data_IF_508247483685
#
_entry.id   IF_508247483685
#
_cell.length_a   1.000
_cell.length_b   1.000
_cell.length_c   1.000
_cell.angle_alpha   90.00
_cell.angle_beta   90.00
_cell.angle_gamma   90.00
#
_symmetry.space_group_name_H-M   'P 1'
#
loop_
_entity.id
_entity.type
_entity.pdbx_description
1 polymer ?
#
# COMPACT_ATOMS: atom_id res chain seq x y z
N UNK A 1 8.93 3.93 -43.39
CA UNK A 1 9.09 3.10 -42.12
C UNK A 1 8.74 3.69 -41.33
N UNK A 2 7.10 2.76 -40.98
CA UNK A 2 6.39 3.24 -40.13
C UNK A 2 6.40 2.57 -38.60
N UNK A 3 7.17 3.12 -37.67
CA UNK A 3 6.88 2.24 -36.26
C UNK A 3 5.89 2.25 -35.83
N UNK A 4 5.49 0.80 -35.75
CA UNK A 4 4.37 0.28 -35.36
C UNK A 4 4.82 0.18 -33.39
N UNK A 5 4.63 1.41 -32.92
CA UNK A 5 4.54 1.04 -31.30
C UNK A 5 3.43 0.46 -30.99
N UNK A 6 3.57 -0.64 -31.35
CA UNK A 6 2.58 -1.37 -30.30
C UNK A 6 2.79 -1.09 -28.64
N UNK A 7 1.87 0.14 -28.80
CA UNK A 7 1.07 0.06 -27.36
C UNK A 7 0.17 -0.64 -27.08
N UNK A 8 0.82 -2.22 -26.29
CA UNK A 8 0.41 -2.35 -25.91
C UNK A 8 -0.13 -1.69 -24.66
N UNK A 9 -1.80 -1.54 -24.97
CA UNK A 9 -2.54 -1.46 -23.08
C UNK A 9 -2.52 -2.65 -22.49
N UNK A 10 -1.30 -2.61 -21.79
CA UNK A 10 -1.02 -3.22 -20.84
C UNK A 10 -2.08 -2.48 -19.52
N UNK A 11 -3.71 -3.29 -19.70
CA UNK A 11 -4.42 -3.62 -18.68
C UNK A 11 -4.11 -3.23 -17.13
N UNK A 12 -4.06 -1.96 -16.80
CA UNK A 12 -3.53 -1.64 -15.37
C UNK A 12 -4.48 -2.51 -14.35
N UNK A 13 -3.99 -3.15 -13.43
CA UNK A 13 -4.40 -3.66 -12.03
C UNK A 13 -4.65 -2.16 -11.43
N UNK A 14 -5.89 -1.99 -10.63
CA UNK A 14 -6.60 -0.72 -9.78
C UNK A 14 -6.00 -1.71 -8.36
N UNK A 15 -5.19 -0.14 -7.66
CA UNK A 15 -5.20 -0.58 -6.22
C UNK A 15 -5.51 0.77 -5.54
N UNK A 16 -6.16 -0.26 -3.80
CA UNK A 16 -6.48 0.99 -3.20
C UNK A 16 -5.55 0.78 -1.97
N UNK A 17 -4.57 2.10 -1.97
CA UNK A 17 -3.63 2.25 -0.58
C UNK A 17 -4.59 2.95 0.28
N UNK A 18 -5.17 2.34 1.70
CA UNK A 18 -6.08 3.01 2.62
C UNK A 18 -5.06 3.53 4.05
N UNK A 19 -5.23 4.70 4.28
CA UNK A 19 -4.58 4.84 5.33
C UNK A 19 -5.10 5.19 6.52
N UNK A 20 -4.80 5.86 7.90
CA UNK A 20 -5.28 5.74 9.01
C UNK A 20 -4.76 7.79 9.56
N UNK A 21 -5.81 8.11 8.80
CA UNK A 21 -5.28 9.72 9.15
C UNK A 21 -4.36 10.19 7.99
N UNK A 22 -3.76 11.83 8.28
CA UNK A 22 -3.06 13.04 7.93
C UNK A 22 -1.51 12.37 7.30
N UNK A 23 -0.86 12.02 8.27
CA UNK A 23 0.52 11.52 8.12
C UNK A 23 1.04 10.03 7.49
N UNK A 24 -0.51 9.00 7.48
CA UNK A 24 -0.43 7.73 6.63
C UNK A 24 -0.58 8.24 5.38
N UNK A 25 -1.54 9.54 4.73
CA UNK A 25 -1.62 10.18 3.27
C UNK A 25 -0.50 10.81 2.92
N UNK A 26 0.45 11.54 3.66
CA UNK A 26 1.84 11.61 3.04
C UNK A 26 2.98 10.66 2.82
N UNK A 27 3.11 9.67 3.38
CA UNK A 27 3.71 8.49 3.40
C UNK A 27 3.32 7.70 2.38
N UNK A 28 2.15 7.87 2.20
CA UNK A 28 1.20 6.77 0.99
C UNK A 28 1.70 7.49 -0.26
N UNK A 29 1.37 9.07 -0.76
CA UNK A 29 1.65 9.86 -1.63
C UNK A 29 3.14 9.04 -2.09
N UNK A 30 4.07 9.57 -1.49
CA UNK A 30 5.34 9.39 -0.94
C UNK A 30 6.01 8.38 -1.84
N UNK A 31 5.09 7.24 -1.31
CA UNK A 31 5.80 5.73 -1.53
C UNK A 31 4.98 5.57 -3.08
N UNK A 32 4.33 6.15 -3.02
CA UNK A 32 3.76 5.80 -4.84
C UNK A 32 4.49 6.95 -5.50
N UNK A 33 5.02 7.94 -5.35
CA UNK A 33 6.22 8.53 -6.04
C UNK A 33 7.51 7.87 -6.48
N UNK A 34 7.82 6.78 -5.65
CA UNK A 34 9.43 6.38 -5.25
C UNK A 34 9.30 5.84 -6.88
N UNK A 35 10.62 6.21 -7.49
CA UNK A 35 10.78 5.31 -8.76
C UNK A 35 10.87 3.63 -9.22
N UNK A 36 11.81 3.62 -7.98
CA UNK A 36 11.79 2.04 -7.02
C UNK A 36 10.79 1.27 -7.05
N UNK A 37 9.43 1.56 -6.19
CA UNK A 37 7.95 1.60 -6.21
C UNK A 37 7.30 1.29 -7.05
N UNK A 38 7.34 2.74 -8.48
CA UNK A 38 6.54 2.60 -9.47
C UNK A 38 7.33 1.28 -10.48
N UNK A 39 8.15 1.23 -10.66
CA UNK A 39 9.31 -0.05 -10.84
C UNK A 39 8.51 -1.43 -10.42
N UNK A 40 8.45 -2.12 -9.18
CA UNK A 40 8.36 -3.11 -8.88
C UNK A 40 6.72 -3.03 -8.88
N UNK A 41 5.76 -2.00 -8.95
CA UNK A 41 4.06 -1.59 -9.13
C UNK A 41 3.92 -1.10 -10.65
N UNK A 42 4.57 -1.55 -11.76
CA UNK A 42 4.21 -0.54 -13.28
C UNK A 42 2.95 -1.31 -13.69
N UNK A 43 2.44 -2.74 -13.56
CA UNK A 43 1.43 -3.22 -14.06
C UNK A 43 -0.09 -2.55 -13.19
N UNK A 44 0.03 -1.39 -11.89
CA UNK A 44 -0.38 -1.06 -11.12
C UNK A 44 -1.33 0.18 -11.45
N UNK A 45 -2.44 0.64 -11.23
CA UNK A 45 -3.01 2.19 -11.12
C UNK A 45 -3.09 2.21 -9.75
N UNK A 46 -2.22 2.82 -8.76
CA UNK A 46 -2.43 3.12 -7.46
C UNK A 46 -3.47 4.40 -7.32
N UNK A 47 -4.02 3.76 -5.86
CA UNK A 47 -5.26 5.20 -5.90
C UNK A 47 -4.96 5.27 -4.07
N UNK A 48 -5.24 6.30 -3.56
CA UNK A 48 -5.25 6.50 -2.26
C UNK A 48 -6.13 7.16 -1.80
N UNK A 49 -6.32 6.79 -0.02
CA UNK A 49 -7.33 7.62 0.49
C UNK A 49 -7.51 7.17 2.11
N UNK A 50 -8.20 7.98 3.13
CA UNK A 50 -7.92 8.32 4.58
C UNK A 50 -8.99 8.19 5.29
N UNK A 51 -9.09 7.40 6.00
CA UNK A 51 -9.74 8.10 7.24
C UNK A 51 -9.35 8.38 8.47
N UNK A 52 -10.00 8.94 9.23
CA UNK A 52 -9.69 9.12 10.76
C UNK A 52 -10.80 8.41 11.46
N UNK A 53 -10.30 8.02 12.41
CA UNK A 53 -11.04 6.62 13.52
C UNK A 53 -10.32 6.40 14.68
N UNK A 54 -11.43 6.52 15.98
CA UNK A 54 -10.87 5.85 16.79
C UNK A 54 -10.52 4.29 17.11
N UNK A 55 -11.13 3.55 16.40
CA UNK A 55 -10.32 2.45 16.03
C UNK A 55 -10.16 1.61 14.73
N UNK A 56 -9.31 0.91 14.86
CA UNK A 56 -8.96 -0.30 14.07
C UNK A 56 -10.12 -0.56 13.50
N UNK A 57 -11.24 -1.09 14.02
CA UNK A 57 -12.59 -1.36 13.11
C UNK A 57 -13.11 -0.54 12.17
N UNK A 58 -13.39 0.40 13.20
CA UNK A 58 -13.85 2.17 12.38
C UNK A 58 -13.31 2.48 10.84
N UNK A 59 -11.73 2.26 11.19
CA UNK A 59 -10.89 2.52 9.74
C UNK A 59 -11.31 1.64 8.48
N UNK A 60 -11.47 0.25 8.94
CA UNK A 60 -11.98 -0.86 7.97
C UNK A 60 -12.74 -0.19 7.50
N UNK A 61 -14.55 -0.51 8.63
CA UNK A 61 -15.67 0.59 8.15
C UNK A 61 -15.69 1.43 7.18
N UNK A 62 -14.58 2.22 7.17
CA UNK A 62 -14.83 3.62 6.69
C UNK A 62 -14.25 3.38 5.28
N UNK A 63 -13.44 2.15 5.04
CA UNK A 63 -12.96 1.60 4.09
C UNK A 63 -13.64 1.23 3.03
N UNK A 64 -14.61 0.23 3.65
CA UNK A 64 -15.89 -0.50 2.72
C UNK A 64 -17.12 0.92 2.31
N UNK A 65 -17.26 1.62 3.24
CA UNK A 65 -17.78 2.78 2.84
C UNK A 65 -17.31 3.71 1.37
N UNK A 66 -15.96 3.79 1.73
CA UNK A 66 -15.01 5.09 0.35
C UNK A 66 -14.91 3.79 -0.72
N UNK A 67 -14.83 2.69 -0.63
CA UNK A 67 -15.30 2.24 -2.02
C UNK A 67 -16.29 1.44 -2.69
N UNK A 68 -17.41 2.04 -2.07
CA UNK A 68 -18.74 1.75 -2.16
C UNK A 68 -18.97 2.18 -3.85
N UNK A 69 -19.53 1.19 -4.88
CA UNK A 69 -19.40 1.37 -5.86
C UNK A 69 -18.32 1.32 -6.89
N UNK A 70 -17.41 1.16 -6.02
CA UNK A 70 -16.37 1.03 -6.74
C UNK A 70 -15.33 -0.23 -6.74
N UNK A 71 -14.98 -1.06 -8.50
CA UNK A 71 -13.88 -2.05 -7.91
C UNK A 71 -12.65 -1.95 -8.04
N UNK A 72 -11.35 -2.44 -7.32
CA UNK A 72 -10.73 -2.52 -7.02
C UNK A 72 -10.24 -3.93 -7.10
N UNK A 73 -8.73 -4.20 -7.69
CA UNK A 73 -8.27 -5.50 -8.43
C UNK A 73 -7.82 -5.67 -6.95
N UNK A 74 -7.16 -4.88 -5.94
CA UNK A 74 -6.37 -4.64 -4.56
C UNK A 74 -6.69 -3.85 -3.67
N UNK A 75 -6.97 -3.86 -2.48
CA UNK A 75 -7.10 -2.88 -1.50
C UNK A 75 -6.23 -3.62 -0.16
N UNK A 76 -5.57 -2.14 -0.15
CA UNK A 76 -4.43 -2.13 1.23
C UNK A 76 -4.83 -1.51 2.43
N UNK A 77 -5.33 -1.75 3.48
CA UNK A 77 -5.57 -1.34 4.40
C UNK A 77 -4.17 -1.36 5.57
N UNK A 78 -3.54 -0.11 6.13
CA UNK A 78 -2.64 0.62 7.10
C UNK A 78 -3.59 0.70 8.20
N UNK A 79 -3.04 0.03 9.05
CA UNK A 79 -4.06 -0.09 10.27
C UNK A 79 -3.22 -0.15 11.22
N UNK A 80 -2.71 1.00 12.76
CA UNK A 80 -2.24 1.38 13.39
C UNK A 80 -2.21 -0.20 14.56
N UNK A 81 -1.64 -0.99 14.75
CA UNK A 81 -0.98 -2.16 15.47
C UNK A 81 -1.23 -1.79 17.01
N UNK A 82 -0.81 -0.33 17.40
CA UNK A 82 -0.65 -0.19 18.77
C UNK A 82 -1.53 0.49 19.06
N UNK A 83 -2.60 0.97 18.52
CA UNK A 83 -3.67 1.53 18.58
C UNK A 83 -4.86 -0.14 18.94
N UNK A 84 -4.85 -1.06 18.40
CA UNK A 84 -5.45 -2.13 18.45
C UNK A 84 -4.98 -3.02 20.13
N UNK A 85 -3.69 -3.04 20.16
CA UNK A 85 -3.46 -3.28 21.52
C UNK A 85 -3.84 -2.71 22.79
N UNK A 86 -3.81 -1.06 22.52
CA UNK A 86 -4.44 -0.20 23.27
C UNK A 86 -6.35 -0.44 24.07
N UNK A 87 -6.84 -0.51 22.61
CA UNK A 87 -8.22 -1.23 23.07
C UNK A 87 -8.25 -2.19 23.34
N UNK A 88 -7.68 -3.56 23.21
CA UNK A 88 -7.93 -4.50 23.34
C UNK A 88 -6.54 -5.56 24.25
N UNK A 89 -5.45 -4.67 25.23
CA UNK A 89 -4.29 -5.36 25.78
C UNK A 89 -3.80 -6.47 25.29
N UNK A 90 -4.93 -7.84 26.42
CA UNK A 90 -5.06 -8.83 26.72
C UNK A 90 -5.56 -10.26 25.51
N UNK A 91 -6.52 -9.39 24.42
CA UNK A 91 -6.94 -9.86 23.21
C UNK A 91 -6.68 -9.95 22.08
N UNK A 92 -5.97 -8.66 21.83
CA UNK A 92 -5.52 -8.21 20.70
C UNK A 92 -5.00 -8.97 19.21
N UNK A 93 -4.77 -10.08 19.91
CA UNK A 93 -3.59 -10.88 18.58
C UNK A 93 -4.87 -11.94 18.29
N UNK A 94 -6.21 -11.99 18.98
CA UNK A 94 -7.22 -12.74 18.90
C UNK A 94 -8.19 -11.55 17.99
N UNK A 95 -8.25 -10.36 18.24
CA UNK A 95 -9.31 -9.78 17.68
C UNK A 95 -8.85 -8.61 16.11
N UNK A 96 -7.16 -8.90 16.20
CA UNK A 96 -6.33 -9.31 14.82
C UNK A 96 -7.42 -10.36 13.83
N UNK A 97 -7.42 -11.68 14.25
CA UNK A 97 -7.31 -12.70 13.75
C UNK A 97 -9.04 -12.28 13.02
N UNK A 98 -9.91 -12.03 13.70
CA UNK A 98 -11.44 -11.59 13.80
C UNK A 98 -11.36 -10.50 12.92
N UNK A 99 -10.85 -9.81 13.09
CA UNK A 99 -10.43 -8.31 11.73
C UNK A 99 -10.18 -9.00 10.55
N UNK A 100 -8.96 -9.50 10.71
CA UNK A 100 -8.51 -9.77 9.13
C UNK A 100 -9.28 -10.54 8.55
N UNK A 101 -10.51 -11.92 9.09
CA UNK A 101 -10.94 -12.68 8.66
C UNK A 101 -12.31 -12.40 8.03
N UNK A 102 -12.82 -10.85 9.24
CA UNK A 102 -14.48 -9.94 8.57
C UNK A 102 -13.82 -9.68 7.31
N UNK A 103 -12.57 -9.07 7.32
CA UNK A 103 -12.19 -7.74 6.39
C UNK A 103 -11.61 -8.83 4.82
N UNK A 104 -11.75 -9.79 4.84
CA UNK A 104 -10.58 -11.15 3.94
C UNK A 104 -10.78 -10.12 2.31
N UNK A 105 -11.16 -9.72 2.15
CA UNK A 105 -11.63 -8.37 0.62
C UNK A 105 -10.51 -7.92 0.65
N UNK A 106 -9.94 -7.36 1.62
CA UNK A 106 -8.92 -6.25 2.01
C UNK A 106 -7.48 -7.06 2.22
N UNK A 107 -6.38 -6.49 2.29
CA UNK A 107 -4.95 -6.61 2.82
C UNK A 107 -4.47 -5.99 4.12
N UNK A 108 -4.61 -6.37 4.92
CA UNK A 108 -4.55 -5.50 6.42
C UNK A 108 -2.94 -5.10 6.72
N UNK A 109 -2.48 -4.38 6.44
CA UNK A 109 -0.45 -4.17 6.63
C UNK A 109 -0.90 -3.65 7.81
N UNK A 110 -0.72 -4.08 9.46
CA UNK A 110 -0.64 -4.03 10.83
C UNK A 110 0.75 -3.05 10.72
N UNK A 111 0.91 -1.57 10.89
CA UNK A 111 1.90 -0.73 11.05
C UNK A 111 2.32 -1.56 12.38
N UNK A 112 3.44 -1.56 12.74
CA UNK A 112 4.28 -1.99 14.17
C UNK A 112 5.07 -0.99 14.87
N UNK A 113 4.89 -0.62 16.47
CA UNK A 113 6.03 0.41 16.87
C UNK A 113 7.24 1.05 15.86
N UNK A 114 6.90 2.58 15.78
CA UNK A 114 8.03 3.20 14.96
C UNK A 114 7.73 2.91 13.45
N UNK A 115 6.20 3.44 13.15
CA UNK A 115 5.98 3.31 11.70
C UNK A 115 6.33 5.11 11.57
N UNK A 116 6.43 5.74 12.31
CA UNK A 116 6.67 6.89 12.22
C UNK A 116 8.17 7.23 12.09
N UNK A 117 8.82 6.68 12.76
CA UNK A 117 10.10 6.77 12.79
C UNK A 117 10.84 6.44 11.54
N UNK A 118 9.77 5.02 10.99
CA UNK A 118 10.17 4.36 9.46
C UNK A 118 10.13 5.63 8.22
N UNK A 119 8.97 6.23 8.82
CA UNK A 119 8.31 7.69 7.85
C UNK A 119 9.28 8.72 8.11
N UNK A 120 9.73 9.81 9.11
CA UNK A 120 11.22 10.10 9.23
C UNK A 120 11.89 9.39 8.55
N UNK A 121 12.23 8.83 9.22
CA UNK A 121 13.89 8.13 8.51
C UNK A 121 13.75 8.17 6.71
N UNK A 122 12.18 7.76 6.55
CA UNK A 122 11.92 7.37 4.67
C UNK A 122 12.21 9.21 3.96
N UNK A 123 11.10 9.84 4.55
CA UNK A 123 10.96 11.57 4.50
C UNK A 123 11.97 12.59 4.76
N UNK A 124 12.92 11.96 5.21
CA UNK A 124 14.20 12.87 6.15
C UNK A 124 13.72 13.74 6.89
N UNK A 125 14.61 13.49 8.42
CA UNK A 125 14.35 14.61 9.29
C UNK A 125 15.66 15.86 8.53
N UNK A 126 15.00 16.39 7.92
CA UNK A 126 15.66 18.09 7.86
C UNK A 126 15.04 19.04 7.70
N UNK A 127 14.94 19.73 8.71
CA UNK A 127 14.57 21.40 8.24
C UNK A 127 15.37 21.90 7.95
N UNK A 128 16.63 21.46 7.79
CA UNK A 128 17.89 22.20 7.32
C UNK A 128 19.25 21.33 6.69
N UNK A 129 18.28 21.28 5.34
CA UNK A 129 19.76 20.56 4.21
C UNK A 129 19.23 21.08 2.55
N UNK A 130 20.15 21.43 2.14
CA UNK A 130 19.25 22.23 0.42
C UNK A 130 18.94 21.14 -0.17
N UNK A 131 18.46 21.56 -1.40
CA UNK A 131 17.35 20.93 -2.03
C UNK A 131 17.88 19.03 -2.59
N UNK A 132 19.19 19.34 -3.19
CA UNK A 132 19.71 17.98 -4.15
C UNK A 132 20.32 16.82 -3.25
N UNK A 133 21.08 17.60 -1.71
CA UNK A 133 21.80 16.76 -0.58
C UNK A 133 20.35 16.01 -0.09
N UNK A 134 19.01 16.58 -0.15
CA UNK A 134 17.48 16.22 0.27
C UNK A 134 17.59 14.90 -0.72
N UNK A 135 17.45 15.08 -1.86
CA UNK A 135 16.91 14.42 -3.16
C UNK A 135 17.80 12.66 -2.93
N UNK A 136 19.26 13.13 -2.91
CA UNK A 136 20.13 12.18 -2.82
C UNK A 136 19.64 11.27 -1.18
N UNK A 137 19.54 12.04 -0.32
CA UNK A 137 19.88 11.00 1.26
C UNK A 137 17.86 10.58 1.50
N UNK A 138 16.75 11.42 0.73
CA UNK A 138 15.65 10.76 0.02
C UNK A 138 15.88 9.23 -0.43
N UNK A 139 16.72 8.91 -1.89
CA UNK A 139 16.82 7.78 -2.82
C UNK A 139 17.30 7.20 -2.05
N UNK A 140 18.36 7.52 -0.95
CA UNK A 140 19.61 6.15 -0.25
C UNK A 140 18.45 5.47 0.71
N UNK A 141 17.28 6.45 1.51
CA UNK A 141 16.11 6.28 2.23
C UNK A 141 15.34 5.42 1.93
N UNK A 142 14.80 5.61 0.52
CA UNK A 142 13.88 5.36 -0.22
C UNK A 142 14.50 3.61 -0.48
N UNK A 143 15.57 3.87 -1.11
CA UNK A 143 16.17 2.17 -1.23
C UNK A 143 16.26 1.62 -0.04
N UNK A 144 16.47 2.00 1.20
CA UNK A 144 16.52 1.50 2.66
C UNK A 144 15.04 0.97 2.98
N UNK A 145 14.28 1.86 2.71
CA UNK A 145 12.76 1.56 2.82
C UNK A 145 12.20 0.03 2.27
N UNK A 146 12.59 0.09 0.79
CA UNK A 146 11.77 -0.76 -0.46
C UNK A 146 12.56 -2.26 0.17
N UNK A 147 14.07 -2.49 0.77
CA UNK A 147 14.82 -3.56 1.12
C UNK A 147 13.83 -3.75 2.84
N UNK A 148 13.50 -2.92 3.35
CA UNK A 148 13.31 -2.84 4.47
C UNK A 148 12.12 -4.30 5.04
N UNK A 149 12.11 -5.06 5.90
CA UNK A 149 11.10 -5.80 5.97
C UNK A 149 9.26 -5.36 5.75
N UNK A 150 9.23 -3.97 6.31
CA UNK A 150 7.62 -3.34 6.10
C UNK A 150 7.71 -3.17 4.37
N UNK A 151 8.83 -2.61 3.93
CA UNK A 151 8.39 -2.46 2.61
C UNK A 151 8.49 -3.68 1.32
N UNK A 152 9.29 -4.77 1.71
CA UNK A 152 9.08 -6.06 1.38
C UNK A 152 7.84 -7.09 2.01
N UNK A 153 7.09 -6.33 2.53
CA UNK A 153 5.85 -6.61 3.29
C UNK A 153 5.03 -6.31 2.04
N UNK A 154 4.91 -5.17 1.74
CA UNK A 154 4.04 -4.22 0.88
C UNK A 154 4.16 -4.87 -0.47
N UNK A 155 5.28 -5.06 -1.11
CA UNK A 155 5.68 -5.21 -2.23
C UNK A 155 5.17 -6.98 -2.45
N UNK A 156 5.51 -7.87 -1.20
CA UNK A 156 5.14 -9.39 -1.71
C UNK A 156 3.43 -9.22 -1.67
N UNK A 157 2.73 -8.37 -0.97
CA UNK A 157 1.28 -8.83 -1.02
C UNK A 157 1.00 -8.18 -2.54
N UNK A 158 1.10 -6.58 -3.25
CA UNK A 158 1.13 -6.40 -4.37
C UNK A 158 1.86 -7.75 -5.41
N UNK A 159 2.68 -8.27 -5.30
CA UNK A 159 3.45 -9.27 -6.30
C UNK A 159 2.86 -10.32 -6.05
N UNK A 160 2.21 -11.02 -4.95
CA UNK A 160 1.29 -12.30 -5.00
C UNK A 160 0.11 -11.86 -5.26
N UNK A 161 -0.71 -10.55 -5.78
CA UNK A 161 -1.85 -10.40 -6.03
C UNK A 161 -1.70 -10.20 -7.76
N UNK A 162 -0.68 -9.75 -8.14
CA UNK A 162 -0.28 -9.21 -9.74
C UNK A 162 -0.43 -10.92 -10.49
N UNK A 163 0.52 -11.45 -9.68
CA UNK A 163 0.87 -13.22 -10.33
C UNK A 163 -0.77 -13.94 -10.30
N UNK A 164 -1.63 -13.52 -9.34
CA UNK A 164 -3.13 -14.26 -9.55
C UNK A 164 -3.74 -13.26 -10.49
N UNK A 165 -3.70 -12.09 -10.84
CA UNK A 165 -4.64 -12.02 -12.01
C UNK A 165 -3.97 -12.16 -13.50
N UNK A 166 -2.85 -11.91 -13.11
CA UNK A 166 -2.20 -12.37 -14.80
C UNK A 166 -2.37 -13.76 -14.89
N UNK A 167 -2.86 -14.71 -14.06
CA UNK A 167 -3.21 -16.03 -14.31
C UNK A 167 -4.10 -16.13 -15.05
N UNK A 168 -5.23 -15.47 -14.25
CA UNK A 168 -6.73 -15.29 -14.32
C UNK A 168 -7.04 -14.67 -15.74
N UNK A 169 -6.37 -13.62 -16.29
CA UNK A 169 -6.37 -13.16 -18.03
C UNK A 169 -5.32 -14.21 -18.68
N UNK A 170 -4.41 -14.82 -18.37
CA UNK A 170 -4.40 -15.74 -19.68
C UNK A 170 -5.59 -16.90 -19.55
N UNK A 171 -5.59 -17.68 -18.80
CA UNK A 171 -7.26 -18.72 -18.45
C UNK A 171 -7.82 -18.42 -19.34
N UNK A 172 -8.41 -16.89 -19.35
CA UNK A 172 -9.41 -15.91 -19.67
C UNK A 172 -9.33 -16.03 -21.27
N UNK A 173 -8.23 -15.33 -21.89
CA UNK A 173 -7.96 -15.10 -22.93
C UNK A 173 -7.91 -16.47 -23.77
N UNK A 174 -7.00 -18.29 -23.28
CA UNK A 174 -7.38 -18.86 -23.87
C UNK A 174 -8.42 -19.87 -24.04
N UNK A 175 -9.38 -19.26 -22.94
CA UNK A 175 -10.71 -19.94 -23.81
C UNK A 175 -11.27 -19.39 -24.71
N UNK A 176 -11.04 -17.94 -24.87
CA UNK A 176 -11.93 -17.50 -26.01
C UNK A 176 -11.12 -17.07 -26.89
N UNK A 177 -10.15 -17.80 -26.96
CA UNK A 177 -9.34 -18.05 -28.65
C UNK A 177 -9.99 -19.21 -29.11
#
# INVERSE_FOLDING_TARGET
MELFQKLEFSMKYSCLLFGEGGNDKKFLIALLELEKFKYHTKKWEPSYDSASGSSPEDILSRCVSSIRGKEYDLIICFIDLDKLKTDYPRVWKKKKKILEKKYSNFKIVWQVDNAEDEYRRVLGESRKVGKQKLNELAKKNISKFINSKYGKRILKIIKKKEIKLDKINQTTRATFQ
#
